data_IF_897401124592
#
_entry.id   IF_897401124592
#
_cell.length_a   1.000
_cell.length_b   1.000
_cell.length_c   1.000
_cell.angle_alpha   90.00
_cell.angle_beta   90.00
_cell.angle_gamma   90.00
#
_symmetry.space_group_name_H-M   'P 1'
#
loop_
_entity.id
_entity.type
_entity.pdbx_description
1 polymer ?
#
# COMPACT_ATOMS: atom_id res chain seq x y z
N UNK A 1 -4.66 43.21 -38.10
CA UNK A 1 -4.88 41.72 -37.86
C UNK A 1 -4.58 40.59 -36.84
N UNK A 2 -5.30 40.54 -36.13
CA UNK A 2 -5.05 40.00 -34.65
C UNK A 2 -5.58 38.28 -34.97
N UNK A 3 -4.06 37.53 -35.03
CA UNK A 3 -4.22 36.06 -34.64
C UNK A 3 -4.85 35.90 -33.88
N UNK A 4 -6.37 34.93 -33.34
CA UNK A 4 -6.80 34.45 -32.73
C UNK A 4 -5.74 33.07 -32.28
N UNK A 5 -5.15 32.69 -31.17
CA UNK A 5 -4.71 31.47 -31.21
C UNK A 5 -5.88 30.27 -30.91
N UNK A 6 -6.12 29.13 -31.61
CA UNK A 6 -7.02 28.35 -30.87
C UNK A 6 -6.67 27.72 -29.95
N UNK A 7 -7.17 27.84 -28.45
CA UNK A 7 -7.70 26.66 -27.06
C UNK A 7 -7.76 25.69 -27.98
N UNK A 8 -7.55 24.30 -28.00
CA UNK A 8 -7.51 22.85 -27.86
C UNK A 8 -7.56 22.94 -26.47
N UNK A 9 -9.44 22.42 -26.77
CA UNK A 9 -9.83 22.03 -24.90
C UNK A 9 -9.62 20.57 -25.42
N UNK A 10 -8.35 20.29 -24.51
CA UNK A 10 -8.20 18.60 -24.07
C UNK A 10 -9.44 18.05 -23.65
N UNK A 11 -10.43 17.31 -24.19
CA UNK A 11 -11.09 16.01 -24.05
C UNK A 11 -10.78 15.10 -22.99
N UNK A 12 -10.60 15.52 -21.46
CA UNK A 12 -10.15 14.67 -20.08
C UNK A 12 -11.39 13.42 -20.44
N UNK A 13 -11.58 12.90 -21.03
CA UNK A 13 -12.09 11.64 -20.94
C UNK A 13 -11.98 10.89 -19.16
N UNK A 14 -12.82 11.08 -18.48
CA UNK A 14 -13.19 10.42 -17.23
C UNK A 14 -13.16 9.17 -17.42
N UNK A 15 -12.11 8.50 -17.50
CA UNK A 15 -12.58 6.83 -16.98
C UNK A 15 -13.59 6.72 -16.39
N UNK A 16 -14.28 5.61 -17.00
CA UNK A 16 -15.19 5.13 -15.96
C UNK A 16 -14.31 4.40 -14.78
N UNK A 17 -14.45 4.07 -13.78
CA UNK A 17 -14.14 3.33 -13.04
C UNK A 17 -14.77 1.99 -13.03
N UNK A 18 -14.43 0.92 -13.24
CA UNK A 18 -15.41 -0.07 -13.57
C UNK A 18 -15.56 -1.03 -11.77
N UNK A 19 -16.70 -0.93 -10.68
CA UNK A 19 -16.34 -1.25 -9.58
C UNK A 19 -16.95 -2.95 -9.23
N UNK A 20 -16.51 -3.67 -8.76
CA UNK A 20 -17.13 -4.98 -8.27
C UNK A 20 -16.72 -5.51 -6.83
N UNK A 21 -17.59 -6.37 -6.30
CA UNK A 21 -17.10 -6.93 -5.25
C UNK A 21 -17.45 -8.24 -5.19
N UNK A 22 -16.91 -9.56 -5.11
CA UNK A 22 -16.62 -10.84 -5.10
C UNK A 22 -16.08 -11.46 -3.93
N UNK A 23 -16.62 -12.68 -3.49
CA UNK A 23 -16.42 -12.92 -2.01
C UNK A 23 -15.05 -14.61 -2.72
N UNK A 24 -14.39 -14.37 -2.77
CA UNK A 24 -12.46 -15.17 -2.58
C UNK A 24 -11.98 -15.63 -1.38
N UNK A 25 -12.23 -17.09 -1.38
CA UNK A 25 -11.64 -17.56 -0.03
C UNK A 25 -12.56 -17.32 1.30
N UNK A 26 -14.04 -17.33 1.16
CA UNK A 26 -14.21 -16.43 2.37
C UNK A 26 -14.50 -14.71 2.64
N UNK A 27 -13.23 -14.56 2.01
CA UNK A 27 -13.25 -12.68 2.26
C UNK A 27 -14.14 -12.24 0.96
N UNK A 28 -14.68 -10.82 1.26
CA UNK A 28 -15.19 -10.05 0.43
C UNK A 28 -13.53 -9.33 -0.22
N UNK A 29 -13.95 -9.37 -1.19
CA UNK A 29 -12.87 -8.53 -1.92
C UNK A 29 -13.45 -7.93 -3.05
N UNK A 30 -12.93 -6.00 -3.09
CA UNK A 30 -13.69 -5.27 -3.61
C UNK A 30 -13.00 -4.78 -5.10
N UNK A 31 -12.87 -4.52 -6.38
CA UNK A 31 -12.02 -4.54 -7.27
C UNK A 31 -12.37 -2.67 -8.30
N UNK A 32 -11.30 -2.27 -8.30
CA UNK A 32 -11.77 -1.11 -9.25
C UNK A 32 -10.57 -1.25 -10.57
N UNK A 33 -11.33 -1.08 -11.53
CA UNK A 33 -10.92 -1.19 -12.96
C UNK A 33 -10.44 -0.10 -13.63
N UNK A 34 -9.15 0.69 -13.68
CA UNK A 34 -8.86 1.41 -14.81
C UNK A 34 -8.39 1.08 -15.69
N UNK A 35 -9.42 1.13 -17.17
CA UNK A 35 -9.36 0.52 -18.48
C UNK A 35 -8.88 -1.24 -18.06
N UNK A 36 -7.81 -1.57 -19.38
CA UNK A 36 -7.22 -2.74 -19.22
C UNK A 36 -6.17 -2.91 -18.39
N UNK A 37 -6.28 -3.66 -17.25
CA UNK A 37 -4.96 -3.40 -16.02
C UNK A 37 -4.19 -3.74 -16.65
N UNK A 38 -2.58 -3.09 -16.26
CA UNK A 38 -0.97 -3.96 -16.74
C UNK A 38 -0.66 -4.12 -15.23
N UNK A 39 -1.40 -3.85 -14.47
CA UNK A 39 -0.72 -4.28 -12.80
C UNK A 39 -1.71 -4.26 -12.01
N UNK A 40 -1.50 -4.87 -11.21
CA UNK A 40 -2.42 -5.62 -9.97
C UNK A 40 -1.95 -4.15 -8.90
N UNK A 41 -2.89 -3.64 -7.95
CA UNK A 41 -2.58 -3.07 -6.72
C UNK A 41 -3.43 -3.49 -6.02
N UNK A 42 -2.79 -4.29 -4.67
CA UNK A 42 -3.37 -5.27 -3.85
C UNK A 42 -3.26 -4.32 -2.27
N UNK A 43 -4.30 -4.37 -1.26
CA UNK A 43 -4.48 -4.06 -0.10
C UNK A 43 -5.00 -4.53 0.76
N UNK A 44 -5.03 -4.74 2.03
CA UNK A 44 -5.99 -5.03 3.21
C UNK A 44 -7.17 -3.53 3.35
N UNK A 45 -8.52 -4.36 3.30
CA UNK A 45 -8.92 -2.92 3.60
C UNK A 45 -10.22 -3.84 4.87
N UNK A 46 -10.62 -2.70 5.48
CA UNK A 46 -12.12 -3.02 6.72
C UNK A 46 -13.23 -3.07 5.73
N UNK A 47 -14.37 -3.41 6.66
CA UNK A 47 -15.58 -3.91 6.04
C UNK A 47 -16.72 -2.48 5.74
N UNK A 48 -15.87 -1.43 6.27
CA UNK A 48 -16.29 -0.11 6.43
C UNK A 48 -15.99 1.06 5.19
N UNK A 49 -14.63 0.06 4.62
CA UNK A 49 -14.13 1.23 4.11
C UNK A 49 -14.94 1.51 2.12
N UNK A 50 -15.50 0.80 1.95
CA UNK A 50 -16.30 0.67 0.43
C UNK A 50 -16.15 2.05 -0.06
N UNK A 51 -16.89 3.16 0.66
CA UNK A 51 -17.12 4.47 0.22
C UNK A 51 -15.80 5.16 -0.41
N UNK A 52 -14.62 4.59 0.34
CA UNK A 52 -13.17 5.85 0.25
C UNK A 52 -12.86 4.92 -0.57
N UNK A 53 -12.56 3.67 -0.77
CA UNK A 53 -11.78 2.97 -1.72
C UNK A 53 -12.17 3.48 -3.33
N UNK A 54 -13.28 3.83 -3.34
CA UNK A 54 -13.63 4.65 -4.61
C UNK A 54 -12.57 6.24 -4.89
N UNK A 55 -12.95 6.50 -4.02
CA UNK A 55 -12.17 8.22 -4.20
C UNK A 55 -10.71 7.85 -4.16
N UNK A 56 -10.16 6.74 -3.62
CA UNK A 56 -8.66 6.47 -3.39
C UNK A 56 -8.66 5.61 -4.68
N UNK A 57 -8.94 4.78 -5.35
CA UNK A 57 -9.24 4.31 -6.66
C UNK A 57 -8.88 5.90 -7.92
N UNK A 58 -10.25 6.41 -7.57
CA UNK A 58 -10.16 7.94 -9.24
C UNK A 58 -9.04 8.46 -8.47
N UNK A 59 -8.40 8.63 -7.45
CA UNK A 59 -7.23 9.53 -7.13
C UNK A 59 -5.55 9.05 -7.56
N UNK A 60 -5.72 7.46 -7.53
CA UNK A 60 -4.95 7.13 -8.56
C UNK A 60 -4.36 7.62 -9.61
N UNK A 61 -5.85 7.02 -10.15
CA UNK A 61 -5.88 6.69 -12.07
C UNK A 61 -5.89 8.64 -12.34
N UNK A 62 -5.94 9.25 -11.40
CA UNK A 62 -6.36 11.23 -11.85
C UNK A 62 -4.36 11.56 -11.68
N UNK A 63 -3.71 10.31 -10.79
CA UNK A 63 -2.15 11.17 -10.70
C UNK A 63 -1.44 10.47 -11.32
N UNK A 64 -1.44 8.73 -11.57
CA UNK A 64 -0.70 7.98 -12.33
C UNK A 64 -1.07 7.95 -13.79
N UNK A 65 -2.01 7.93 -14.28
CA UNK A 65 -2.55 7.70 -15.75
C UNK A 65 -2.13 6.44 -16.27
N UNK A 66 -2.03 5.85 -15.43
CA UNK A 66 -1.66 4.28 -15.50
C UNK A 66 -3.08 3.08 -15.68
N UNK A 67 -3.51 2.32 -16.62
CA UNK A 67 -4.51 1.26 -15.99
C UNK A 67 -4.13 0.53 -15.05
N UNK A 68 -4.66 0.08 -14.15
CA UNK A 68 -4.39 -0.88 -12.92
C UNK A 68 -5.62 -1.34 -12.82
N UNK A 69 -5.46 -2.43 -12.03
CA UNK A 69 -6.70 -3.33 -10.44
C UNK A 69 -6.41 -2.82 -9.64
N UNK A 70 -6.96 -2.00 -9.29
CA UNK A 70 -7.21 -2.27 -7.16
C UNK A 70 -7.94 -3.13 -6.78
N UNK A 71 -7.18 -3.83 -5.95
CA UNK A 71 -8.18 -5.16 -4.95
C UNK A 71 -7.55 -5.04 -3.61
N UNK A 72 -9.21 -4.72 -2.97
CA UNK A 72 -8.83 -4.04 -1.23
C UNK A 72 -9.85 -5.60 -1.08
N UNK A 73 -9.15 -6.41 -0.17
CA UNK A 73 -9.35 -7.57 0.63
C UNK A 73 -9.67 -7.01 2.09
N UNK A 74 -11.08 -7.91 2.48
CA UNK A 74 -11.86 -7.45 4.00
C UNK A 74 -10.19 -8.41 4.74
N UNK A 75 -10.26 -7.91 6.19
CA UNK A 75 -9.05 -8.02 6.90
C UNK A 75 -10.66 -8.07 8.47
N UNK A 76 -10.73 -9.57 9.13
CA UNK A 76 -11.48 -8.89 10.41
C UNK A 76 -11.22 -8.37 11.53
N UNK A 77 -9.76 -8.53 11.77
CA UNK A 77 -9.37 -7.93 12.93
C UNK A 77 -7.31 -7.82 12.73
N UNK A 78 -7.12 -6.48 12.61
CA UNK A 78 -6.55 -5.73 11.88
C UNK A 78 -5.25 -6.22 12.81
N UNK A 79 -5.12 -5.82 14.29
CA UNK A 79 -3.93 -6.21 14.88
C UNK A 79 -3.52 -8.03 14.90
N UNK A 80 -4.71 -8.53 14.56
CA UNK A 80 -4.85 -10.34 14.42
C UNK A 80 -4.63 -11.06 13.24
N UNK A 81 -4.15 -10.12 11.96
CA UNK A 81 -4.16 -10.19 10.84
C UNK A 81 -3.45 -10.21 10.23
N UNK A 82 -3.16 -8.82 10.28
CA UNK A 82 -1.87 -7.70 9.74
C UNK A 82 -0.37 -7.99 10.50
N UNK A 83 -0.51 -8.03 11.97
CA UNK A 83 0.66 -7.66 12.83
C UNK A 83 1.74 -9.07 12.44
N UNK A 84 3.00 -8.69 11.90
CA UNK A 84 3.65 -10.15 11.96
C UNK A 84 4.17 -11.17 13.15
N UNK A 85 4.33 -10.34 14.09
CA UNK A 85 4.13 -10.47 16.12
C UNK A 85 3.64 -10.05 16.84
N UNK A 86 3.25 -10.58 17.88
CA UNK A 86 2.69 -9.72 19.00
C UNK A 86 3.79 -8.57 19.47
N UNK A 87 2.63 -7.31 19.61
CA UNK A 87 3.29 -6.24 20.54
C UNK A 87 2.36 -5.40 21.30
N UNK A 88 2.53 -5.77 22.36
CA UNK A 88 1.80 -5.21 23.47
C UNK A 88 1.61 -3.60 23.61
N UNK A 89 2.78 -2.89 23.25
CA UNK A 89 2.20 -1.56 22.47
C UNK A 89 1.33 -0.96 21.98
N UNK A 90 0.88 -2.09 20.65
CA UNK A 90 -0.18 -1.95 19.53
C UNK A 90 -1.49 -2.59 20.65
N UNK A 91 -1.57 -3.91 20.76
CA UNK A 91 -2.92 -4.69 21.00
C UNK A 91 -2.06 -5.56 22.27
N UNK A 92 -2.82 -5.58 23.40
CA UNK A 92 -2.65 -6.48 24.40
C UNK A 92 -3.60 -7.89 24.17
N UNK A 93 -4.99 -7.76 22.96
CA UNK A 93 -5.34 -8.85 22.70
C UNK A 93 -4.42 -10.25 22.57
N UNK A 94 -4.88 -11.74 23.18
CA UNK A 94 -4.34 -12.75 23.07
C UNK A 94 -3.92 -12.81 21.93
N UNK A 95 -4.77 -12.93 20.80
CA UNK A 95 -4.82 -13.47 19.39
C UNK A 95 -3.89 -11.94 18.47
N UNK A 96 -2.94 -10.90 18.68
CA UNK A 96 -2.88 -10.18 18.23
C UNK A 96 -1.33 -10.71 17.68
N UNK A 97 -1.23 -10.22 16.21
CA UNK A 97 0.13 -10.78 15.40
C UNK A 97 0.39 -12.33 15.08
N UNK A 98 -0.62 -13.29 15.61
CA UNK A 98 -0.63 -14.44 15.33
C UNK A 98 -0.88 -15.32 13.63
N UNK A 99 -1.89 -14.45 13.23
CA UNK A 99 -2.24 -14.85 11.62
C UNK A 99 -1.66 -13.95 10.70
N UNK A 100 -0.53 -13.56 11.10
CA UNK A 100 0.08 -12.42 9.59
C UNK A 100 0.27 -13.49 8.29
N UNK A 101 0.42 -14.45 8.90
CA UNK A 101 1.44 -15.58 7.75
C UNK A 101 0.03 -15.96 7.20
N UNK A 102 -1.47 -16.62 8.12
CA UNK A 102 -2.62 -17.23 7.48
C UNK A 102 -3.06 -16.26 6.43
N UNK A 103 -2.83 -14.86 6.53
CA UNK A 103 -3.52 -13.42 5.72
C UNK A 103 -2.45 -13.85 4.41
N UNK A 104 -1.32 -13.78 4.61
CA UNK A 104 -0.59 -13.79 3.64
C UNK A 104 -0.36 -15.56 2.72
N UNK A 105 -0.65 -16.13 3.39
CA UNK A 105 -0.73 -17.61 2.81
C UNK A 105 -2.34 -17.44 1.62
N UNK A 106 -3.27 -16.63 2.29
CA UNK A 106 -4.59 -16.28 1.56
C UNK A 106 -3.86 -15.75 0.41
N UNK A 107 -3.24 -14.58 0.52
CA UNK A 107 -3.18 -13.68 -0.63
C UNK A 107 -2.25 -14.50 -1.74
N UNK A 108 -1.60 -15.54 -1.54
CA UNK A 108 -0.52 -15.89 -2.52
C UNK A 108 -1.34 -17.32 -3.02
N UNK A 109 -1.80 -18.10 -2.29
CA UNK A 109 -2.53 -19.44 -2.37
C UNK A 109 -3.93 -19.45 -3.01
N UNK A 110 -5.13 -18.15 -2.36
CA UNK A 110 -6.06 -18.23 -3.25
C UNK A 110 -6.52 -16.78 -3.73
N UNK A 111 -6.31 -15.80 -3.26
CA UNK A 111 -6.29 -14.65 -3.87
C UNK A 111 -5.77 -13.81 -5.11
N UNK A 112 -4.19 -14.14 -4.99
CA UNK A 112 -3.76 -13.92 -6.40
C UNK A 112 -3.77 -14.92 -7.43
N UNK A 113 -3.88 -16.49 -7.25
CA UNK A 113 -3.99 -17.07 -8.16
C UNK A 113 -5.70 -16.95 -9.08
N UNK A 114 -6.41 -16.27 -8.07
CA UNK A 114 -7.97 -16.33 -8.90
C UNK A 114 -7.80 -14.78 -9.49
N UNK A 115 -7.01 -13.94 -9.24
CA UNK A 115 -6.81 -12.60 -9.99
C UNK A 115 -6.51 -13.05 -11.38
N UNK A 116 -5.51 -13.64 -11.21
CA UNK A 116 -4.53 -14.14 -12.60
C UNK A 116 -4.93 -14.70 -13.43
N UNK A 117 -5.89 -15.54 -12.72
CA UNK A 117 -6.68 -16.65 -13.88
C UNK A 117 -7.47 -15.51 -15.11
N UNK A 118 -7.98 -14.34 -14.29
CA UNK A 118 -9.22 -13.30 -15.22
C UNK A 118 -7.91 -12.43 -16.11
N UNK A 119 -6.47 -12.17 -15.07
CA UNK A 119 -6.06 -10.79 -15.90
C UNK A 119 -4.26 -11.31 -15.93
N UNK A 120 -4.37 -12.15 -15.92
CA UNK A 120 -2.87 -12.87 -16.43
C UNK A 120 -1.61 -12.52 -15.28
N UNK A 121 -0.49 -13.10 -15.80
CA UNK A 121 0.26 -12.87 -14.56
C UNK A 121 1.03 -11.32 -15.13
N UNK A 122 0.37 -10.13 -14.41
CA UNK A 122 0.79 -9.28 -14.65
C UNK A 122 1.45 -8.76 -12.99
N UNK A 123 2.38 -7.62 -13.62
CA UNK A 123 3.03 -7.17 -11.67
C UNK A 123 1.69 -7.01 -10.89
N UNK A 124 2.22 -7.22 -9.29
CA UNK A 124 1.64 -6.62 -8.34
C UNK A 124 1.94 -5.34 -6.99
N UNK A 125 1.66 -5.39 -7.30
CA UNK A 125 2.56 -3.88 -6.18
C UNK A 125 0.97 -3.67 -4.83
N UNK A 126 2.16 -4.17 -3.86
CA UNK A 126 1.61 -4.13 -2.67
C UNK A 126 1.19 -3.30 -1.65
N UNK A 127 0.43 -2.69 -0.92
CA UNK A 127 0.03 -1.54 -0.59
C UNK A 127 -0.63 -1.46 0.75
N UNK A 128 -0.84 -0.58 1.39
CA UNK A 128 -1.63 -0.13 2.77
C UNK A 128 -0.89 0.84 3.91
N UNK A 129 -1.93 1.21 4.28
CA UNK A 129 -1.82 2.14 5.48
C UNK A 129 -1.71 1.56 7.04
N UNK A 130 -0.63 2.05 7.98
CA UNK A 130 -0.80 1.91 9.15
C UNK A 130 0.06 0.22 9.32
N UNK A 131 -0.67 -0.27 10.04
CA UNK A 131 -0.19 -1.60 10.18
C UNK A 131 -0.77 -2.93 8.61
N UNK A 132 -1.45 -1.61 7.71
CA UNK A 132 -1.62 -2.77 6.55
C UNK A 132 -0.05 -2.42 5.63
N UNK A 133 0.43 -0.95 5.72
CA UNK A 133 1.49 -0.53 5.37
C UNK A 133 3.00 -1.22 5.93
N UNK A 134 2.72 -2.10 7.00
CA UNK A 134 3.96 -2.65 8.09
C UNK A 134 3.73 -3.99 7.25
N UNK A 135 2.05 -4.23 7.08
CA UNK A 135 2.26 -6.50 6.58
C UNK A 135 2.62 -5.89 5.19
N UNK A 136 2.69 -5.13 4.36
CA UNK A 136 2.98 -5.07 3.28
C UNK A 136 4.28 -5.06 3.01
N UNK A 137 5.35 -4.33 3.83
CA UNK A 137 6.68 -4.35 3.88
C UNK A 137 7.43 -5.66 4.38
N UNK A 138 6.42 -6.01 5.46
CA UNK A 138 7.25 -7.66 6.26
C UNK A 138 6.60 -8.79 5.05
N UNK A 139 5.44 -8.77 4.25
CA UNK A 139 5.38 -9.46 3.23
C UNK A 139 6.20 -9.73 2.03
N UNK A 140 6.83 -8.42 1.69
CA UNK A 140 7.25 -8.56 0.87
C UNK A 140 8.95 -8.87 0.90
N UNK A 141 9.07 -8.92 2.68
CA UNK A 141 10.38 -10.36 3.12
C UNK A 141 10.75 -11.42 2.75
N UNK A 142 8.61 -11.81 2.63
CA UNK A 142 8.80 -13.31 2.54
C UNK A 142 8.27 -13.90 1.01
N UNK A 143 8.49 -13.15 0.30
CA UNK A 143 8.30 -13.35 -0.95
C UNK A 143 8.50 -12.48 -2.08
N UNK A 144 9.16 -13.26 -2.90
CA UNK A 144 9.00 -12.54 -4.59
C UNK A 144 7.87 -11.93 -5.21
N UNK A 145 7.21 -12.48 -4.74
CA UNK A 145 5.63 -12.23 -5.86
C UNK A 145 5.43 -10.62 -5.36
N UNK A 146 5.65 -9.86 -4.93
CA UNK A 146 5.48 -8.52 -4.82
C UNK A 146 6.46 -7.61 -5.99
N UNK A 147 6.60 -7.02 -6.57
CA UNK A 147 6.72 -6.30 -8.01
C UNK A 147 7.23 -4.97 -6.73
N UNK A 148 6.99 -4.18 -6.34
CA UNK A 148 6.85 -3.22 -5.48
C UNK A 148 5.96 -3.27 -4.61
N UNK A 149 6.39 -1.57 -3.61
CA UNK A 149 5.54 -1.82 -2.28
C UNK A 149 5.43 -0.91 -1.79
N UNK A 150 4.06 -0.18 -1.72
CA UNK A 150 3.59 0.99 -1.63
C UNK A 150 2.58 0.98 0.24
N UNK A 151 3.94 1.43 1.11
CA UNK A 151 3.50 2.22 2.78
C UNK A 151 3.06 3.18 3.03
N UNK A 152 1.75 3.69 3.24
CA UNK A 152 1.93 4.85 4.13
C UNK A 152 1.73 4.73 5.41
N UNK A 153 2.41 5.82 5.80
CA UNK A 153 2.11 5.63 7.31
C UNK A 153 2.56 4.25 7.86
N UNK A 154 3.79 3.90 7.49
CA UNK A 154 3.52 2.62 7.84
C UNK A 154 3.78 2.48 9.64
N UNK A 155 3.17 1.24 10.55
CA UNK A 155 3.54 0.99 11.94
C UNK A 155 5.03 0.44 12.20
N UNK A 156 6.22 0.68 11.56
CA UNK A 156 7.49 0.54 11.52
C UNK A 156 8.09 0.65 12.68
N UNK A 157 7.30 1.16 13.91
CA UNK A 157 7.73 1.48 15.56
C UNK A 157 7.40 0.56 16.30
N UNK A 158 6.91 -1.02 15.31
CA UNK A 158 6.60 -1.80 16.70
C UNK A 158 7.68 -2.61 16.80
N UNK A 159 7.75 -2.94 18.01
CA UNK A 159 9.11 -4.07 18.61
C UNK A 159 9.64 -4.61 18.05
N UNK A 160 11.14 -4.92 17.87
CA UNK A 160 11.86 -5.67 17.07
C UNK A 160 11.83 -5.45 15.34
N UNK A 161 10.54 -4.21 15.06
CA UNK A 161 10.70 -4.29 13.78
C UNK A 161 11.93 -4.03 12.64
N UNK A 162 12.96 -3.05 13.46
CA UNK A 162 14.44 -2.63 12.76
C UNK A 162 15.21 -3.39 12.27
N UNK A 163 15.38 -4.42 13.60
CA UNK A 163 16.47 -5.40 13.47
C UNK A 163 15.72 -6.21 12.81
N UNK A 164 15.07 -6.82 12.54
CA UNK A 164 14.09 -7.61 11.67
C UNK A 164 14.41 -7.14 10.09
N UNK A 165 13.87 -5.77 9.91
CA UNK A 165 14.14 -5.31 8.36
C UNK A 165 15.66 -5.24 8.13
N UNK A 166 16.40 -4.99 8.52
CA UNK A 166 18.06 -5.20 8.35
C UNK A 166 18.38 -7.26 8.17
N UNK A 167 17.88 -7.88 8.82
CA UNK A 167 18.05 -9.32 8.67
C UNK A 167 17.17 -9.96 7.83
N UNK A 168 16.66 -9.35 7.21
CA UNK A 168 15.05 -9.93 6.61
C UNK A 168 15.14 -9.01 5.19
N UNK A 169 15.93 -8.87 4.14
CA UNK A 169 15.72 -7.71 3.50
C UNK A 169 14.49 -7.77 2.14
N UNK A 170 13.63 -6.92 1.67
CA UNK A 170 12.41 -6.84 1.25
C UNK A 170 12.99 -7.50 -0.25
N UNK A 171 11.97 -8.43 -0.99
CA UNK A 171 12.56 -9.08 -2.15
C UNK A 171 11.34 -8.00 -3.57
N UNK A 172 11.28 -7.24 -2.99
CA UNK A 172 10.61 -5.66 -4.13
C UNK A 172 11.83 -5.42 -4.91
N UNK A 173 11.63 -4.52 -5.84
CA UNK A 173 12.16 -3.90 -6.74
C UNK A 173 12.16 -2.15 -6.44
N UNK A 174 11.08 -1.67 -5.84
CA UNK A 174 10.49 -0.41 -5.65
C UNK A 174 10.15 -0.35 -4.33
N UNK A 175 10.43 0.54 -3.19
CA UNK A 175 9.52 0.82 -2.27
C UNK A 175 9.32 2.57 -1.83
N UNK A 176 7.75 2.72 -1.81
CA UNK A 176 6.97 4.32 -1.47
C UNK A 176 6.83 4.34 -0.52
N UNK A 177 7.76 4.81 0.86
CA UNK A 177 7.13 4.63 2.40
C UNK A 177 6.72 6.66 2.45
N UNK A 178 5.63 6.54 3.30
CA UNK A 178 5.25 8.37 3.64
C UNK A 178 5.19 8.31 5.19
N UNK A 179 4.96 9.59 5.84
CA UNK A 179 4.45 9.92 7.33
C UNK A 179 3.98 11.32 6.99
N UNK A 180 2.67 11.27 8.12
CA UNK A 180 2.57 12.90 8.56
C UNK A 180 3.59 13.42 9.37
N UNK A 181 3.69 15.03 9.03
CA UNK A 181 4.73 15.28 9.85
C UNK A 181 4.31 15.58 10.90
N UNK A 182 3.13 15.08 11.31
CA UNK A 182 3.06 15.42 12.95
C UNK A 182 2.75 13.79 13.99
N UNK A 183 2.87 12.73 13.16
CA UNK A 183 3.17 11.65 13.69
C UNK A 183 3.82 11.35 14.67
N UNK A 184 5.18 12.02 14.75
CA UNK A 184 6.51 11.56 15.77
C UNK A 184 6.25 12.61 16.73
N UNK A 185 5.31 14.01 16.70
CA UNK A 185 5.37 15.07 17.91
C UNK A 185 3.40 14.23 18.96
N UNK A 186 3.24 12.83 18.72
CA UNK A 186 2.56 11.98 19.54
C UNK A 186 2.89 12.19 21.20
N UNK A 187 2.08 12.02 22.25
CA UNK A 187 2.35 12.02 23.59
C UNK A 187 2.68 10.55 23.95
N UNK A 188 2.33 9.60 22.80
CA UNK A 188 2.37 8.05 23.24
C UNK A 188 4.15 7.89 23.08
N UNK A 189 4.68 7.51 23.80
CA UNK A 189 6.25 7.20 23.81
C UNK A 189 6.67 5.96 22.57
N UNK A 190 5.73 5.18 22.70
CA UNK A 190 6.14 4.15 21.32
C UNK A 190 5.81 4.52 20.41
N UNK A 191 4.66 4.72 19.93
CA UNK A 191 3.81 5.59 18.51
C UNK A 191 5.38 6.87 18.07
N UNK A 192 5.64 7.57 19.16
CA UNK A 192 6.66 8.58 19.11
C UNK A 192 8.06 8.31 18.02
N UNK A 193 8.15 7.38 18.48
CA UNK A 193 9.65 6.65 17.56
C UNK A 193 9.33 6.50 16.00
N UNK A 194 7.86 6.35 15.71
CA UNK A 194 7.21 6.16 13.96
C UNK A 194 8.66 7.24 13.04
N UNK A 195 8.76 8.26 13.50
CA UNK A 195 9.62 9.02 12.83
C UNK A 195 11.12 8.55 12.17
N UNK A 196 11.48 8.09 13.70
CA UNK A 196 12.82 7.43 13.71
C UNK A 196 13.03 6.25 12.78
N UNK A 197 12.11 5.60 13.21
CA UNK A 197 11.97 4.04 12.81
C UNK A 197 11.93 4.13 11.35
N UNK A 198 11.21 5.01 10.94
CA UNK A 198 11.04 5.17 9.03
C UNK A 198 12.07 6.36 8.95
N UNK A 199 12.73 6.57 9.26
CA UNK A 199 14.55 7.09 8.99
C UNK A 199 15.25 6.03 8.74
N UNK A 200 15.47 5.40 9.80
CA UNK A 200 16.23 3.96 9.52
C UNK A 200 15.65 3.03 8.33
N UNK A 201 14.57 2.72 8.24
CA UNK A 201 13.90 1.62 7.39
C UNK A 201 14.04 2.18 6.11
N UNK A 202 13.39 3.27 5.55
CA UNK A 202 14.58 4.14 4.16
C UNK A 202 15.78 4.21 3.98
N UNK A 203 16.54 3.94 4.98
CA UNK A 203 18.48 3.84 4.69
C UNK A 203 18.86 2.52 4.05
N UNK A 204 17.68 1.72 5.48
CA UNK A 204 18.04 0.60 5.10
C UNK A 204 16.98 -0.37 3.43
N UNK A 205 16.22 0.42 3.27
CA UNK A 205 15.93 0.14 1.67
C UNK A 205 16.92 0.58 0.61
N UNK A 206 17.55 1.65 0.86
CA UNK A 206 18.23 2.64 0.23
C UNK A 206 19.49 1.32 -0.02
N UNK A 207 19.67 0.96 0.80
CA UNK A 207 21.09 0.44 1.23
C UNK A 207 21.09 -1.26 0.42
N UNK A 208 20.09 -1.51 0.32
CA UNK A 208 19.64 -2.54 -0.34
C UNK A 208 19.31 -2.63 -1.58
N UNK A 209 18.26 -1.75 -1.99
CA UNK A 209 17.50 -1.49 -3.29
C UNK A 209 18.62 -0.27 -3.90
N UNK A 210 18.95 0.41 -3.46
CA UNK A 210 19.99 1.73 -4.55
C UNK A 210 18.45 2.65 -3.82
N UNK A 211 19.43 3.86 -3.42
CA UNK A 211 18.40 4.99 -3.14
C UNK A 211 17.27 5.86 -4.32
N UNK A 212 17.84 5.33 -5.93
CA UNK A 212 16.75 5.64 -6.91
C UNK A 212 15.21 4.56 -6.76
N UNK A 213 15.29 3.74 -6.02
CA UNK A 213 14.56 2.85 -5.85
C UNK A 213 13.23 2.46 -4.96
N UNK A 214 13.19 3.83 -3.65
CA UNK A 214 13.39 4.34 -2.67
C UNK A 214 12.62 5.57 -2.70
N UNK A 215 11.65 5.55 -2.17
CA UNK A 215 10.53 6.92 -2.18
C UNK A 215 10.16 7.15 -0.57
N UNK A 216 10.64 8.54 0.36
CA UNK A 216 10.17 8.71 1.59
C UNK A 216 9.58 10.45 1.68
N UNK A 217 8.08 10.39 1.63
CA UNK A 217 7.38 11.61 1.85
C UNK A 217 7.36 12.19 3.03
N UNK A 218 7.07 13.19 3.18
CA UNK A 218 6.42 13.58 4.75
C UNK A 218 5.58 14.37 4.24
N UNK A 219 4.04 13.96 4.27
CA UNK A 219 2.55 14.40 3.79
C UNK A 219 2.32 15.47 5.09
N UNK A 220 1.74 16.35 4.88
CA UNK A 220 0.71 17.03 6.13
C UNK A 220 -0.14 16.76 6.85
N UNK A 221 0.02 17.03 8.18
CA UNK A 221 -1.16 16.29 9.44
C UNK A 221 -0.45 14.96 9.95
N UNK A 222 -1.33 14.46 10.97
CA UNK A 222 -1.40 13.73 11.76
C UNK A 222 -1.35 11.91 10.88
N UNK A 223 -1.51 10.99 11.64
CA UNK A 223 -1.75 9.89 11.81
C UNK A 223 -3.36 9.99 10.73
N UNK A 224 -4.64 10.47 11.16
CA UNK A 224 -5.81 10.43 10.59
C UNK A 224 -6.20 10.99 9.80
N UNK A 225 -4.95 11.91 9.05
CA UNK A 225 -5.45 13.20 8.08
C UNK A 225 -4.93 12.32 6.92
N UNK A 226 -5.97 12.48 5.92
CA UNK A 226 -6.33 12.00 4.55
C UNK A 226 -5.23 10.38 4.11
N UNK A 227 -5.53 9.84 5.25
CA UNK A 227 -5.42 8.31 4.83
C UNK A 227 -5.56 7.82 3.49
N UNK A 228 -6.50 7.70 2.84
CA UNK A 228 -7.34 7.15 1.32
C UNK A 228 -6.14 8.21 0.71
N UNK A 229 -5.84 9.35 0.78
CA UNK A 229 -5.02 9.74 -0.26
C UNK A 229 -3.44 9.92 -0.28
N UNK A 230 -2.87 9.98 0.96
CA UNK A 230 -1.71 9.08 1.26
C UNK A 230 -1.13 7.74 0.01
N UNK A 231 -2.22 7.24 0.75
CA UNK A 231 -2.51 5.68 0.20
C UNK A 231 -2.18 5.40 -1.49
N UNK A 232 -3.13 6.64 -1.91
CA UNK A 232 -3.41 6.54 -3.48
C UNK A 232 -2.23 7.25 -3.91
N UNK A 233 -1.39 8.01 -3.64
CA UNK A 233 -0.28 8.74 -3.85
C UNK A 233 1.06 7.95 -3.55
N UNK A 234 0.92 6.87 -2.74
CA UNK A 234 2.04 5.98 -2.67
C UNK A 234 1.92 4.78 -3.99
N UNK A 235 0.76 4.38 -4.19
CA UNK A 235 0.43 3.82 -5.41
C UNK A 235 0.81 4.33 -6.45
N UNK A 236 0.31 5.81 -6.82
CA UNK A 236 0.67 6.65 -8.10
C UNK A 236 2.13 6.72 -8.17
N UNK A 237 2.77 6.76 -6.85
CA UNK A 237 4.07 7.39 -7.18
C UNK A 237 5.37 6.07 -7.74
N UNK A 238 4.69 4.68 -7.24
CA UNK A 238 5.13 3.67 -8.02
C UNK A 238 4.93 2.89 -9.13
N UNK A 239 3.64 3.72 -9.57
CA UNK A 239 3.46 3.53 -10.94
C UNK A 239 3.89 4.21 -11.84
N UNK A 240 4.32 5.61 -11.60
CA UNK A 240 5.12 6.47 -12.10
C UNK A 240 6.64 5.77 -12.20
N UNK A 241 6.78 5.63 -11.02
CA UNK A 241 8.69 5.39 -10.99
C UNK A 241 8.74 3.97 -12.03
N UNK A 242 7.91 2.73 -12.06
CA UNK A 242 8.16 1.59 -13.24
C UNK A 242 7.30 2.41 -14.72
N UNK A 243 7.25 2.82 -15.08
CA UNK A 243 6.71 3.19 -16.42
C UNK A 243 8.28 4.13 -16.98
N UNK A 244 8.88 4.51 -15.89
CA UNK A 244 10.30 5.34 -16.36
C UNK A 244 11.26 4.44 -16.53
N UNK A 245 11.12 2.67 -16.16
CA UNK A 245 11.81 1.72 -15.92
C UNK A 245 11.72 1.20 -17.40
#
# INVERSE_FOLDING_TARGET
MVRLSAFRSEVVYLQVMNCRESIIGGKVCRFFESGQPSVILLQPSARHETATLLGEAEQIAALSGTPFLLVAFDVDDWMVDLMPWPDKNISRKEQAGKRGTVTLDYVLLTLLPEIRAQYGPVPVIFGGYSLGGLFALWASSQTDTFTAVAAASPSVWIEGWIPYADAHPVMASAVYLSLGKEEEHVKNRAIKKVGNCLRKEFELLGNQLGNECCTLVWEEGNHFTDNEGRLARAFAGILLYLREK
#
